data_IF_955096647910
#
_entry.id   IF_955096647910
#
_cell.length_a   1.000
_cell.length_b   1.000
_cell.length_c   1.000
_cell.angle_alpha   90.00
_cell.angle_beta   90.00
_cell.angle_gamma   90.00
#
_symmetry.space_group_name_H-M   'P 1'
#
loop_
_entity.id
_entity.type
_entity.pdbx_description
1 polymer ?
#
# COMPACT_ATOMS: atom_id res chain seq x y z
N UNK A 1 16.38 -3.41 9.59
CA UNK A 1 15.48 -4.85 10.26
C UNK A 1 14.38 -4.49 8.89
N UNK A 2 14.43 -6.43 8.94
CA UNK A 2 13.50 -6.52 7.58
C UNK A 2 12.02 -6.91 7.69
N UNK A 3 11.38 -6.49 7.02
CA UNK A 3 9.36 -7.44 7.55
C UNK A 3 9.50 -8.90 6.75
N UNK A 4 9.39 -9.16 7.85
CA UNK A 4 9.31 -10.68 7.50
C UNK A 4 7.71 -11.38 8.68
N UNK A 5 7.47 -11.96 7.11
CA UNK A 5 5.87 -12.53 8.03
C UNK A 5 5.78 -13.81 7.54
N UNK A 6 5.51 -14.95 8.53
CA UNK A 6 5.69 -16.33 7.79
C UNK A 6 4.07 -16.58 8.43
N UNK A 7 3.15 -17.26 7.09
CA UNK A 7 1.71 -17.79 7.25
C UNK A 7 1.98 -18.78 6.23
N UNK A 8 1.57 -20.31 6.74
CA UNK A 8 1.39 -21.29 5.84
C UNK A 8 2.39 -21.55 5.08
N UNK A 9 3.84 -21.65 5.26
CA UNK A 9 4.73 -21.90 5.30
C UNK A 9 5.66 -20.89 3.80
N UNK A 10 4.95 -20.06 3.41
CA UNK A 10 5.44 -18.84 2.91
C UNK A 10 5.77 -17.80 4.00
N UNK A 11 7.16 -17.62 3.30
CA UNK A 11 8.14 -16.59 3.98
C UNK A 11 8.31 -15.36 2.85
N UNK A 12 7.54 -14.08 3.64
CA UNK A 12 7.22 -13.58 2.74
C UNK A 12 8.35 -12.38 3.63
N UNK A 13 9.66 -12.00 2.53
CA UNK A 13 10.97 -11.02 3.36
C UNK A 13 10.67 -9.66 2.37
N UNK A 14 10.43 -9.00 2.98
CA UNK A 14 10.42 -7.54 2.49
C UNK A 14 11.83 -6.81 3.18
N UNK A 15 13.05 -6.48 2.91
CA UNK A 15 14.37 -6.26 3.62
C UNK A 15 14.18 -4.78 3.37
N UNK A 16 13.72 -3.82 3.14
CA UNK A 16 13.97 -2.31 2.36
C UNK A 16 12.75 -1.55 3.67
N UNK A 17 11.42 -3.12 4.35
CA UNK A 17 10.53 -2.23 5.24
C UNK A 17 10.53 -2.21 6.78
N UNK A 18 10.65 -0.90 7.43
CA UNK A 18 10.93 -0.79 8.54
C UNK A 18 9.03 0.13 9.51
N UNK A 19 8.71 -0.80 10.19
CA UNK A 19 7.14 -0.58 10.91
C UNK A 19 7.40 0.34 12.19
N UNK A 20 6.93 1.74 11.54
CA UNK A 20 6.83 2.54 12.91
C UNK A 20 5.68 2.33 14.08
N UNK A 21 5.88 2.39 15.39
CA UNK A 21 5.01 2.09 16.43
C UNK A 21 3.72 2.61 15.61
N UNK A 22 3.56 3.92 15.33
CA UNK A 22 2.63 4.64 15.17
C UNK A 22 1.33 3.22 13.71
N UNK A 23 2.41 3.03 13.45
CA UNK A 23 1.82 1.92 11.65
C UNK A 23 1.09 1.05 12.44
N UNK A 24 1.66 0.20 13.41
CA UNK A 24 1.38 -0.96 14.28
C UNK A 24 0.14 -0.69 14.85
N UNK A 25 0.04 0.63 15.22
CA UNK A 25 -1.19 0.57 16.43
C UNK A 25 -2.56 0.97 15.08
N UNK A 26 -2.29 1.92 13.91
CA UNK A 26 -3.61 1.79 13.40
C UNK A 26 -3.76 0.88 12.22
N UNK A 27 -2.83 -0.07 11.88
CA UNK A 27 -2.87 -1.26 11.13
C UNK A 27 -4.21 -1.73 11.88
N UNK A 28 -3.97 -2.03 12.93
CA UNK A 28 -4.84 -2.99 14.53
C UNK A 28 -5.92 -2.02 13.84
N UNK A 29 -6.50 -0.87 14.58
CA UNK A 29 -7.44 -0.41 14.23
C UNK A 29 -8.27 -0.51 13.01
N UNK A 30 -7.65 -0.54 12.04
CA UNK A 30 -8.26 -0.41 11.07
C UNK A 30 -8.57 -2.12 9.92
N UNK A 31 -7.74 -3.38 10.77
CA UNK A 31 -8.24 -4.67 10.14
C UNK A 31 -6.90 -4.83 9.44
N UNK A 32 -6.12 -4.66 9.22
CA UNK A 32 -5.03 -4.38 8.33
C UNK A 32 -4.11 -5.33 8.74
N UNK A 33 -3.92 -6.38 8.04
CA UNK A 33 -3.31 -8.03 8.37
C UNK A 33 -1.37 -7.11 8.15
N UNK A 34 -0.54 -7.59 8.45
CA UNK A 34 0.76 -7.20 7.87
C UNK A 34 1.21 -8.29 6.57
N UNK A 35 0.41 -9.06 6.28
CA UNK A 35 0.24 -9.68 4.75
C UNK A 35 -0.28 -9.03 3.50
N UNK A 36 -1.58 -8.06 4.47
CA UNK A 36 -1.78 -7.06 3.12
C UNK A 36 -0.88 -5.87 2.83
N UNK A 37 -0.02 -5.70 4.15
CA UNK A 37 1.02 -4.97 4.08
C UNK A 37 1.73 -4.72 2.79
N UNK A 38 1.98 -6.09 2.98
CA UNK A 38 3.55 -6.79 2.10
C UNK A 38 3.09 -6.93 0.69
N UNK A 39 1.36 -7.18 0.58
CA UNK A 39 0.97 -7.76 -0.39
C UNK A 39 0.96 -5.96 -1.21
N UNK A 40 -0.13 -5.51 -0.59
CA UNK A 40 0.50 -3.93 -0.95
C UNK A 40 1.55 -3.45 -1.71
N UNK A 41 2.57 -3.72 -0.50
CA UNK A 41 4.23 -2.91 -1.10
C UNK A 41 4.83 -3.80 -2.39
N UNK A 42 4.23 -4.74 -2.32
CA UNK A 42 5.14 -5.89 -3.19
C UNK A 42 4.12 -5.63 -4.52
N UNK A 43 2.87 -5.58 -4.92
CA UNK A 43 1.96 -5.58 -5.91
C UNK A 43 1.49 -4.59 -6.21
N UNK A 44 1.08 -3.45 -5.28
CA UNK A 44 1.03 -1.88 -5.34
C UNK A 44 1.51 -1.54 -6.35
N UNK A 45 0.26 -0.55 -7.10
CA UNK A 45 0.97 0.56 -8.12
C UNK A 45 1.82 1.94 -7.06
N UNK A 46 2.57 1.93 -7.08
CA UNK A 46 3.54 2.79 -6.80
C UNK A 46 3.42 4.36 -6.69
N UNK A 47 3.06 5.19 -6.49
CA UNK A 47 2.55 6.86 -6.47
C UNK A 47 3.16 7.78 -5.62
N UNK A 48 4.40 8.55 -6.03
CA UNK A 48 5.06 9.41 -5.83
C UNK A 48 4.32 10.64 -5.43
N UNK A 49 3.93 11.16 -3.79
CA UNK A 49 2.84 12.21 -3.81
C UNK A 49 3.58 12.56 -2.13
N UNK A 50 3.21 14.18 -2.05
CA UNK A 50 3.44 14.71 -0.58
C UNK A 50 4.79 14.47 0.37
N UNK A 51 5.69 14.61 -0.51
CA UNK A 51 6.66 13.72 0.18
C UNK A 51 6.64 12.08 0.48
N UNK A 52 6.02 11.57 0.42
CA UNK A 52 5.80 9.84 0.46
C UNK A 52 5.27 9.02 -0.25
N UNK A 53 5.82 7.99 -0.79
CA UNK A 53 6.09 6.39 -1.57
C UNK A 53 4.11 5.88 -1.38
N UNK A 54 3.29 5.82 -1.88
CA UNK A 54 1.81 5.64 -1.34
C UNK A 54 2.28 4.16 -2.50
N UNK A 55 1.92 2.89 -1.84
CA UNK A 55 1.37 1.85 -2.71
C UNK A 55 0.41 1.87 -2.75
N UNK A 56 -0.50 1.31 -3.78
CA UNK A 56 -1.92 1.28 -3.47
C UNK A 56 -2.48 -0.20 -4.57
N UNK A 57 -3.46 -0.76 -3.94
CA UNK A 57 -4.37 -2.14 -4.84
C UNK A 57 -5.62 -1.84 -5.09
N UNK A 58 -5.75 -1.52 -6.01
CA UNK A 58 -7.35 -1.00 -6.66
C UNK A 58 -7.52 -2.50 -7.95
N UNK A 59 -8.98 -2.37 -8.40
CA UNK A 59 -9.01 -2.91 -9.20
C UNK A 59 -8.34 -3.27 -10.78
N UNK A 60 -7.41 -2.54 -10.94
CA UNK A 60 -6.27 -2.84 -12.18
C UNK A 60 -5.63 -3.69 -11.28
N UNK A 61 -4.82 -3.34 -10.47
CA UNK A 61 -3.84 -4.42 -9.40
C UNK A 61 -4.24 -5.87 -9.03
N UNK A 62 -5.84 -5.81 -8.74
CA UNK A 62 -6.41 -7.09 -8.92
C UNK A 62 -6.40 -7.65 -10.30
N UNK A 63 -7.05 -7.29 -11.34
CA UNK A 63 -6.96 -7.48 -12.84
C UNK A 63 -6.14 -8.49 -13.05
N UNK A 64 -4.71 -7.95 -12.69
CA UNK A 64 -3.56 -7.99 -13.21
C UNK A 64 -2.69 -9.07 -12.60
N UNK A 65 -2.64 -9.21 -10.82
CA UNK A 65 -2.31 -10.31 -10.34
C UNK A 65 -2.94 -11.14 -9.46
N UNK A 66 -4.61 -11.22 -9.55
CA UNK A 66 -5.29 -11.82 -8.35
C UNK A 66 -6.19 -13.00 -9.05
N UNK A 67 -4.93 -13.57 -10.35
CA UNK A 67 -4.63 -14.95 -10.81
C UNK A 67 -3.82 -15.61 -10.09
N UNK A 68 -2.83 -14.88 -9.86
CA UNK A 68 -1.37 -15.28 -9.39
C UNK A 68 -1.52 -15.00 -7.72
N UNK A 69 -2.04 -14.06 -7.39
CA UNK A 69 -2.33 -13.88 -5.82
C UNK A 69 -3.57 -13.38 -5.28
N UNK A 70 -4.29 -14.74 -4.74
CA UNK A 70 -5.75 -14.69 -4.98
C UNK A 70 -6.30 -13.80 -3.79
N UNK A 71 -5.86 -13.29 -2.53
CA UNK A 71 -5.67 -12.83 -1.53
C UNK A 71 -5.92 -11.13 -2.11
N UNK A 72 -5.84 -10.66 -3.47
CA UNK A 72 -5.30 -9.35 -3.94
C UNK A 72 -7.10 -8.93 -3.67
N UNK A 73 -8.05 -9.84 -4.19
CA UNK A 73 -9.53 -9.60 -4.54
C UNK A 73 -9.99 -8.98 -3.64
N UNK A 74 -9.57 -9.25 -1.96
CA UNK A 74 -9.61 -8.45 -0.77
C UNK A 74 -9.11 -7.52 -0.61
N UNK A 75 -8.17 -6.84 -0.97
CA UNK A 75 -7.42 -5.76 -0.81
C UNK A 75 -7.52 -4.35 -1.97
N UNK A 76 -9.15 -4.47 -2.40
CA UNK A 76 -9.44 -3.05 -3.03
C UNK A 76 -10.02 -2.11 -2.29
N UNK A 77 -8.76 -1.13 -2.56
CA UNK A 77 -8.72 0.31 -1.88
C UNK A 77 -8.05 0.35 -0.56
N UNK A 78 -6.95 -0.91 -0.68
CA UNK A 78 -5.53 -0.78 0.66
C UNK A 78 -4.51 0.16 0.13
N UNK A 79 -4.34 0.94 0.79
CA UNK A 79 -3.06 1.76 0.66
C UNK A 79 -2.43 2.02 1.69
N UNK A 80 -0.98 1.79 1.21
CA UNK A 80 -0.07 1.69 2.09
C UNK A 80 0.81 2.99 1.83
N UNK A 81 1.08 3.78 2.72
CA UNK A 81 2.27 5.28 2.77
C UNK A 81 3.81 4.69 3.30
N UNK A 82 4.63 4.95 2.74
CA UNK A 82 5.86 4.53 2.99
C UNK A 82 6.66 5.87 3.16
N UNK A 83 7.34 6.06 4.00
CA UNK A 83 8.59 6.82 3.55
C UNK A 83 9.62 7.04 2.49
N UNK A 84 10.47 8.10 1.90
CA UNK A 84 11.29 7.69 1.30
C UNK A 84 12.80 6.95 1.76
N UNK A 85 12.89 6.46 2.81
CA UNK A 85 13.57 5.67 3.73
C UNK A 85 13.24 4.08 3.65
N UNK A 86 11.62 3.75 2.81
CA UNK A 86 11.45 2.52 3.17
C UNK A 86 10.45 2.48 4.66
N UNK A 87 10.31 3.18 5.28
CA UNK A 87 9.51 3.40 6.77
C UNK A 87 8.23 2.94 6.78
N UNK A 88 7.32 2.27 6.85
CA UNK A 88 5.60 2.70 6.51
C UNK A 88 5.94 3.34 7.76
N UNK A 89 4.37 4.33 7.33
CA UNK A 89 4.41 5.51 7.91
C UNK A 89 2.54 5.33 8.56
N UNK A 90 2.36 4.50 7.67
CA UNK A 90 0.75 4.25 8.12
C UNK A 90 0.42 3.40 6.39
N UNK A 91 -1.20 2.17 7.15
CA UNK A 91 -1.41 1.50 5.79
C UNK A 91 -3.07 2.02 6.51
N UNK A 92 -4.13 2.06 5.28
CA UNK A 92 -5.34 2.38 5.60
C UNK A 92 -6.27 1.73 4.45
N UNK A 93 -7.54 1.80 4.91
CA UNK A 93 -8.79 1.03 3.25
C UNK A 93 -9.52 2.39 2.84
N UNK A 94 -9.32 2.55 1.56
CA UNK A 94 -9.99 3.77 1.35
C UNK A 94 -10.24 3.56 -0.35
N UNK A 95 -11.07 3.26 -1.17
CA UNK A 95 -11.62 2.92 -2.43
C UNK A 95 -11.87 4.23 -3.13
N UNK A 96 -11.92 5.08 -2.84
CA UNK A 96 -11.47 6.26 -3.38
C UNK A 96 -9.98 6.75 -3.40
N UNK A 97 -9.46 6.45 -4.10
CA UNK A 97 -7.66 6.77 -4.99
C UNK A 97 -7.49 8.25 -5.29
N UNK A 98 -8.81 8.26 -5.85
CA UNK A 98 -8.40 10.28 -6.05
C UNK A 98 -7.60 11.50 -5.27
N UNK A 99 -7.65 11.18 -4.44
CA UNK A 99 -6.95 11.87 -3.21
C UNK A 99 -5.67 11.69 -3.11
N UNK A 100 -5.29 10.39 -3.59
CA UNK A 100 -3.59 10.35 -3.82
C UNK A 100 -2.84 10.67 -4.82
N UNK A 101 -3.85 10.66 -5.98
CA UNK A 101 -3.29 11.23 -6.96
C UNK A 101 -2.25 12.62 -6.98
N UNK A 102 -1.17 12.86 -7.63
CA UNK A 102 -0.54 13.92 -7.92
C UNK A 102 -1.41 14.93 -8.14
N UNK A 103 -1.03 16.63 -7.20
CA UNK A 103 -2.14 17.45 -8.41
C UNK A 103 -1.70 17.68 -9.19
N UNK A 104 -2.18 17.39 -10.33
CA UNK A 104 -2.11 18.18 -11.60
C UNK A 104 -2.83 19.45 -11.81
N UNK A 105 -1.86 20.05 -11.87
CA UNK A 105 -2.09 21.57 -12.06
C UNK A 105 -2.73 21.45 -13.53
N UNK A 106 -4.41 21.57 -13.32
CA UNK A 106 -4.60 21.70 -14.31
C UNK A 106 -4.55 22.86 -14.70
N UNK A 107 -3.92 23.37 -16.17
CA UNK A 107 -3.81 24.83 -16.51
C UNK A 107 -5.65 25.11 -16.93
N UNK A 108 -6.37 26.09 -15.91
CA UNK A 108 -7.54 26.25 -16.10
C UNK A 108 -7.56 26.85 -17.91
N UNK A 109 -7.50 26.22 -18.89
CA UNK A 109 -8.08 26.99 -20.06
C UNK A 109 -8.33 28.19 -19.67
N UNK A 110 -8.15 29.56 -19.04
CA UNK A 110 -9.47 30.71 -19.60
C UNK A 110 -10.08 30.68 -20.75
N UNK A 111 -10.89 30.51 -21.16
CA UNK A 111 -11.77 31.27 -22.55
C UNK A 111 -12.14 32.66 -22.28
#
# INVERSE_FOLDING_TARGET
MAFIVKEQDRLFVVPELTNSQHAQIREGQRGISKKQVMLAYQYGRVIHSRRAVYHVIGNKEIKKYGGIVPELKNMNGVQLVVSANGTVLTAFKNKDLRKVRPYKHSHKHLH
#
